data_IF_151337136428
#
_entry.id   IF_151337136428
#
_cell.length_a   1.000
_cell.length_b   1.000
_cell.length_c   1.000
_cell.angle_alpha   90.00
_cell.angle_beta   90.00
_cell.angle_gamma   90.00
#
_symmetry.space_group_name_H-M   'P 1'
#
loop_
_entity.id
_entity.type
_entity.pdbx_description
1 polymer ?
#
# COMPACT_ATOMS: atom_id res chain seq x y z
N UNK A 1 17.11 1.39 10.65
CA UNK A 1 17.46 1.50 9.32
C UNK A 1 16.87 2.68 8.28
N UNK A 2 17.19 3.58 7.56
CA UNK A 2 16.57 5.06 7.25
C UNK A 2 16.15 4.12 6.00
N UNK A 3 15.24 5.14 5.22
CA UNK A 3 14.34 4.60 3.94
C UNK A 3 15.47 4.66 2.96
N UNK A 4 16.75 5.19 2.62
CA UNK A 4 17.50 4.87 1.83
C UNK A 4 18.40 3.85 1.91
N UNK A 5 18.59 3.56 3.01
CA UNK A 5 19.18 2.73 3.54
C UNK A 5 18.65 1.04 3.02
N UNK A 6 17.10 1.25 4.01
CA UNK A 6 16.57 -0.16 3.19
C UNK A 6 16.02 -0.02 1.28
N UNK A 7 16.33 1.14 0.68
CA UNK A 7 16.07 1.25 -0.63
C UNK A 7 16.87 0.39 -1.33
N UNK A 8 18.41 0.86 -1.00
CA UNK A 8 19.33 0.52 -1.27
C UNK A 8 19.74 -1.34 -1.19
N UNK A 9 19.25 -1.69 -0.30
CA UNK A 9 19.12 -2.97 0.50
C UNK A 9 17.99 -3.96 -0.23
N UNK A 10 17.14 -3.46 -0.41
CA UNK A 10 15.88 -3.88 -1.68
C UNK A 10 16.50 -4.27 -2.97
N UNK A 11 16.83 -3.19 -3.14
CA UNK A 11 17.19 -3.37 -4.70
C UNK A 11 18.30 -3.61 -5.16
N UNK A 12 19.53 -4.14 -4.52
CA UNK A 12 20.88 -4.59 -4.89
C UNK A 12 20.75 -5.85 -5.41
N UNK A 13 21.44 -5.70 -6.85
CA UNK A 13 21.46 -7.01 -7.50
C UNK A 13 19.72 -7.58 -7.96
N UNK A 14 18.52 -7.06 -8.14
CA UNK A 14 17.29 -6.61 -8.07
C UNK A 14 16.85 -5.82 -8.63
N UNK A 15 15.55 -6.07 -9.61
CA UNK A 15 14.68 -5.73 -9.84
C UNK A 15 14.11 -4.61 -8.77
N UNK A 16 13.98 -2.99 -8.88
CA UNK A 16 13.18 -2.26 -8.02
C UNK A 16 12.00 -1.92 -8.27
N UNK A 17 10.60 -3.07 -8.33
CA UNK A 17 9.75 -3.48 -8.84
C UNK A 17 8.80 -2.78 -7.48
N UNK A 18 8.19 -1.75 -7.62
CA UNK A 18 6.92 -1.42 -6.95
C UNK A 18 5.67 -1.65 -7.33
N UNK A 19 5.18 -2.17 -6.06
CA UNK A 19 3.37 -2.17 -6.83
C UNK A 19 2.63 -1.34 -5.89
N UNK A 20 1.39 -0.91 -6.96
CA UNK A 20 0.62 -0.02 -6.43
C UNK A 20 -0.35 -0.67 -5.63
N UNK A 21 -0.90 -0.23 -4.71
CA UNK A 21 -1.84 -0.68 -4.30
C UNK A 21 -3.01 0.19 -3.96
N UNK A 22 -4.20 0.90 -5.34
CA UNK A 22 -4.97 1.30 -5.49
C UNK A 22 -6.15 0.83 -6.09
N UNK A 23 -6.62 -0.32 -4.92
CA UNK A 23 -8.07 -0.44 -5.24
C UNK A 23 -9.40 0.47 -5.72
N UNK A 24 -9.71 0.05 -6.92
CA UNK A 24 -11.15 0.48 -7.40
C UNK A 24 -12.36 -0.15 -7.10
N UNK A 25 -12.78 0.47 -5.95
CA UNK A 25 -13.71 -0.32 -5.59
C UNK A 25 -14.56 -1.32 -6.42
N UNK A 26 -15.99 -0.46 -7.54
CA UNK A 26 -16.33 -0.94 -8.46
C UNK A 26 -15.70 -2.10 -8.94
N UNK A 27 -14.81 -2.24 -9.35
CA UNK A 27 -13.23 -3.07 -10.06
C UNK A 27 -13.54 -4.09 -9.18
N UNK A 28 -13.42 -4.32 -8.22
CA UNK A 28 -13.43 -5.58 -7.43
C UNK A 28 -13.92 -6.53 -7.65
N UNK A 29 -13.59 -7.90 -7.69
CA UNK A 29 -14.50 -8.75 -7.29
C UNK A 29 -15.92 -8.87 -6.52
N UNK A 30 -16.86 -9.66 -7.38
CA UNK A 30 -18.38 -9.36 -5.99
C UNK A 30 -17.92 -10.35 -5.04
N UNK A 31 -17.63 -11.19 -4.74
CA UNK A 31 -17.18 -11.77 -3.40
C UNK A 31 -16.06 -10.75 -2.55
N UNK A 32 -15.54 -10.39 -2.95
CA UNK A 32 -14.29 -9.73 -2.48
C UNK A 32 -15.26 -8.06 -1.86
N UNK A 33 -16.06 -7.50 -2.53
CA UNK A 33 -16.68 -5.84 -2.88
C UNK A 33 -17.97 -6.07 -1.85
N UNK A 34 -18.15 -6.92 -1.62
CA UNK A 34 -19.36 -7.58 -0.55
C UNK A 34 -18.88 -7.75 0.62
N UNK A 35 -17.14 -7.80 1.28
CA UNK A 35 -16.76 -8.26 2.15
C UNK A 35 -17.03 -7.13 3.29
N UNK A 36 -16.42 -7.17 4.28
CA UNK A 36 -16.64 -6.31 5.24
C UNK A 36 -15.02 -5.62 5.51
N UNK A 37 -14.02 -5.47 4.44
CA UNK A 37 -13.24 -4.87 4.51
C UNK A 37 -12.40 -5.34 3.26
N UNK A 38 -13.03 -4.76 1.82
CA UNK A 38 -12.92 -4.65 0.48
C UNK A 38 -11.50 -4.12 -0.20
N UNK A 39 -10.83 -3.03 0.90
CA UNK A 39 -9.69 -2.57 -0.10
C UNK A 39 -9.02 -3.26 0.71
N UNK A 40 -8.87 -3.73 2.10
CA UNK A 40 -7.80 -4.74 2.79
C UNK A 40 -7.66 -6.17 2.16
N UNK A 41 -8.91 -6.55 1.86
CA UNK A 41 -8.99 -8.10 1.47
C UNK A 41 -8.56 -8.69 -0.07
N UNK A 42 -8.88 -6.93 -0.62
CA UNK A 42 -7.83 -7.32 -2.10
C UNK A 42 -6.62 -7.26 -1.81
N UNK A 43 -6.16 -5.78 -1.25
CA UNK A 43 -4.59 -5.30 -1.18
C UNK A 43 -3.95 -6.67 -0.50
N UNK A 44 -4.26 -7.07 0.71
CA UNK A 44 -3.60 -8.34 1.65
C UNK A 44 -3.27 -9.70 1.01
N UNK A 45 -4.16 -9.96 -0.47
CA UNK A 45 -3.73 -11.33 -1.40
C UNK A 45 -2.96 -10.41 -2.38
N UNK A 46 -2.74 -9.70 -2.63
CA UNK A 46 -1.84 -8.96 -3.72
C UNK A 46 0.09 -8.94 -3.01
N UNK A 47 -0.71 -8.40 -1.63
CA UNK A 47 1.07 -8.36 -0.80
C UNK A 47 1.17 -9.91 -0.84
N UNK A 48 0.35 -10.92 -0.04
CA UNK A 48 1.03 -12.28 0.48
C UNK A 48 1.37 -13.02 -1.27
N UNK A 49 1.07 -12.80 -2.42
CA UNK A 49 1.24 -12.97 -3.62
C UNK A 49 2.33 -12.98 -4.43
N UNK A 50 3.14 -11.75 -4.00
CA UNK A 50 4.02 -11.13 -4.41
C UNK A 50 5.33 -10.43 -3.63
N UNK A 51 4.92 -10.98 -2.63
CA UNK A 51 5.89 -9.90 -1.89
C UNK A 51 7.32 -10.97 -1.59
N UNK A 52 7.48 -11.89 -2.30
CA UNK A 52 8.97 -12.36 -3.04
C UNK A 52 9.46 -11.55 -4.02
N UNK A 53 8.55 -10.85 -4.84
CA UNK A 53 9.17 -9.64 -5.83
C UNK A 53 9.34 -8.77 -5.81
N UNK A 54 8.55 -7.89 -4.56
CA UNK A 54 8.14 -6.57 -4.73
C UNK A 54 9.10 -6.46 -3.93
N UNK A 55 10.03 -5.17 -4.19
CA UNK A 55 10.92 -4.40 -3.71
C UNK A 55 10.11 -2.85 -2.98
N UNK A 56 9.10 -2.56 -3.04
CA UNK A 56 7.97 -1.87 -2.51
C UNK A 56 6.35 -2.03 -2.71
N UNK A 57 5.50 -1.60 -1.77
CA UNK A 57 4.58 -1.52 -2.24
C UNK A 57 3.96 0.10 -2.08
N UNK A 58 3.24 0.58 -2.90
CA UNK A 58 2.80 2.10 -2.81
C UNK A 58 1.17 2.09 -2.74
N UNK A 59 0.71 2.60 -1.19
CA UNK A 59 -0.87 2.31 -1.34
C UNK A 59 -0.81 3.76 -1.49
N UNK A 60 -1.67 4.55 -2.81
CA UNK A 60 -2.58 5.74 -3.36
C UNK A 60 -3.48 6.10 -2.02
N UNK A 61 -2.71 7.59 -1.08
CA UNK A 61 -3.93 7.52 -0.15
C UNK A 61 -5.44 7.69 -0.35
N UNK A 62 -6.04 8.54 -1.73
CA UNK A 62 -6.89 8.74 -2.20
C UNK A 62 -8.13 7.45 -2.57
N UNK A 63 -7.59 6.45 -3.19
CA UNK A 63 -8.62 5.31 -2.94
C UNK A 63 -8.98 4.54 -1.52
N UNK A 64 -8.35 5.26 -0.50
CA UNK A 64 -9.08 4.56 0.54
C UNK A 64 -9.95 5.95 1.25
N UNK A 65 -8.98 7.13 1.34
CA UNK A 65 -9.66 8.24 1.49
C UNK A 65 -10.86 8.83 1.06
N UNK A 66 -11.59 8.09 -0.25
CA UNK A 66 -13.06 7.85 -0.52
C UNK A 66 -13.76 6.61 0.18
N UNK A 67 -13.37 6.24 0.88
CA UNK A 67 -14.14 5.09 1.82
C UNK A 67 -14.44 6.20 3.15
N UNK A 68 -13.64 7.15 3.77
CA UNK A 68 -13.97 8.23 4.59
C UNK A 68 -12.86 7.34 6.00
N UNK A 69 -13.51 6.96 7.07
CA UNK A 69 -12.89 6.32 8.42
C UNK A 69 -12.61 5.10 8.26
N UNK A 70 -13.42 4.38 7.44
CA UNK A 70 -13.61 2.86 6.97
C UNK A 70 -12.02 2.43 5.96
N UNK A 71 -12.06 3.79 5.14
CA UNK A 71 -10.99 3.26 4.19
C UNK A 71 -9.57 3.60 4.78
N UNK A 72 -9.33 4.46 5.69
CA UNK A 72 -8.41 4.78 6.72
C UNK A 72 -8.48 3.32 7.77
N UNK A 73 -8.67 2.90 8.48
CA UNK A 73 -9.06 1.65 9.03
C UNK A 73 -8.02 0.38 7.99
N UNK A 74 -8.33 0.26 6.60
CA UNK A 74 -8.38 -1.08 6.13
C UNK A 74 -6.57 -0.09 5.34
N UNK A 75 -6.51 0.79 4.84
CA UNK A 75 -5.20 1.40 4.86
C UNK A 75 -4.07 0.86 6.12
N UNK A 76 -4.28 1.05 7.15
CA UNK A 76 -3.67 0.74 8.24
C UNK A 76 -3.52 -0.35 8.47
N UNK A 77 -4.50 -1.22 8.16
CA UNK A 77 -4.31 -3.04 7.83
C UNK A 77 -3.24 -3.13 6.81
N UNK A 78 -3.93 -2.79 5.79
CA UNK A 78 -2.88 -2.90 4.45
C UNK A 78 -1.40 -2.32 4.75
N UNK A 79 -1.08 -1.70 5.53
CA UNK A 79 0.08 -0.93 5.64
C UNK A 79 0.92 -2.12 6.55
N UNK A 80 0.49 -3.10 7.58
CA UNK A 80 0.97 -3.80 8.14
C UNK A 80 0.92 -5.21 7.50
N UNK A 81 -0.23 -5.42 6.56
CA UNK A 81 0.31 -6.75 6.04
C UNK A 81 1.89 -6.69 5.05
N UNK A 82 2.03 -5.50 5.26
CA UNK A 82 3.22 -5.14 4.44
C UNK A 82 4.86 -5.90 4.93
N UNK A 83 5.37 -6.70 4.38
CA UNK A 83 6.46 -7.40 5.18
C UNK A 83 7.57 -6.33 5.24
N UNK A 84 8.30 -6.71 6.53
CA UNK A 84 9.13 -5.67 6.96
C UNK A 84 10.63 -5.26 5.76
N UNK A 85 10.67 -6.54 4.99
CA UNK A 85 11.51 -6.69 3.98
C UNK A 85 11.59 -5.65 2.77
N UNK A 86 10.46 -5.17 2.57
CA UNK A 86 9.62 -4.36 1.37
C UNK A 86 9.75 -3.17 1.87
N UNK A 87 9.66 -1.72 1.32
CA UNK A 87 9.55 -0.40 1.20
C UNK A 87 7.81 -0.47 1.90
N UNK A 88 7.40 0.35 1.74
CA UNK A 88 6.34 1.00 2.01
C UNK A 88 6.10 2.59 1.59
N UNK A 89 5.65 3.14 0.80
CA UNK A 89 5.73 4.54 0.42
C UNK A 89 3.84 5.07 0.37
N UNK A 90 3.48 5.78 1.10
CA UNK A 90 2.43 6.25 1.14
C UNK A 90 2.37 7.53 0.44
N UNK A 91 1.16 7.09 -1.15
CA UNK A 91 1.08 8.23 -2.19
C UNK A 91 0.01 9.16 -1.69
N UNK A 92 0.32 9.86 -0.64
CA UNK A 92 -0.15 11.02 -0.42
C UNK A 92 -0.45 12.24 -0.91
N UNK A 93 0.89 12.65 -2.02
CA UNK A 93 1.27 14.01 -2.37
C UNK A 93 1.13 14.91 -1.63
N UNK A 94 0.92 15.03 -0.23
CA UNK A 94 1.01 16.14 0.64
C UNK A 94 1.81 17.09 -0.43
N UNK A 95 1.30 18.45 0.65
CA UNK A 95 1.90 19.68 0.57
C UNK A 95 1.14 20.61 0.72
N UNK A 96 1.64 21.28 1.48
CA UNK A 96 1.45 21.88 2.53
C UNK A 96 2.53 23.66 3.41
N UNK A 97 1.69 24.64 3.98
CA UNK A 97 2.98 25.25 4.30
C UNK A 97 3.68 24.91 5.95
N UNK A 98 4.89 25.40 6.43
CA UNK A 98 5.79 24.78 7.19
C UNK A 98 5.03 24.35 8.39
N UNK A 99 3.83 24.68 8.84
CA UNK A 99 3.34 24.39 10.12
C UNK A 99 2.41 23.14 9.87
N UNK A 100 1.77 23.11 8.55
CA UNK A 100 0.90 21.99 8.34
C UNK A 100 1.43 20.61 7.54
N UNK A 101 2.64 21.04 7.09
CA UNK A 101 3.44 19.87 6.09
C UNK A 101 4.39 18.84 7.44
#
# INVERSE_FOLDING_TARGET
MDFNSKLRNVTDGKIGLCIGLDPVLDRLPETIRTSREPLYAFNSEIIERTHDIAAAYKPNLAFYEALGDEGWRQLEKTVQAVPDKCLVIADGKRGDIGSTA
#
